data_IF_482468995510
#
_entry.id   IF_482468995510
#
_cell.length_a   1.000
_cell.length_b   1.000
_cell.length_c   1.000
_cell.angle_alpha   90.00
_cell.angle_beta   90.00
_cell.angle_gamma   90.00
#
_symmetry.space_group_name_H-M   'P 1'
#
loop_
_entity.id
_entity.type
_entity.pdbx_description
1 polymer ?
#
# COMPACT_ATOMS: atom_id res chain seq x y z
N UNK A 1 4.76 10.29 -20.84
CA UNK A 1 3.62 9.07 -20.73
C UNK A 1 4.62 8.49 -18.98
N UNK A 2 3.50 8.91 -17.71
CA UNK A 2 4.22 8.96 -16.81
C UNK A 2 3.60 7.03 -16.12
N UNK A 3 3.98 6.39 -16.40
CA UNK A 3 3.68 5.38 -15.75
C UNK A 3 3.72 5.11 -14.19
N UNK A 4 2.47 4.93 -13.54
CA UNK A 4 2.27 4.90 -11.91
C UNK A 4 2.92 3.70 -11.80
N UNK A 5 4.04 3.33 -10.78
CA UNK A 5 4.18 2.07 -10.26
C UNK A 5 3.63 1.85 -9.23
N UNK A 6 1.96 0.82 -9.66
CA UNK A 6 1.34 0.02 -8.29
C UNK A 6 1.88 -0.62 -7.47
N UNK A 7 2.24 -0.38 -6.87
CA UNK A 7 3.02 -1.10 -5.70
C UNK A 7 1.40 -2.15 -5.42
N UNK A 8 1.63 -3.12 -5.84
CA UNK A 8 0.58 -4.23 -5.31
C UNK A 8 1.20 -5.34 -4.37
N UNK A 9 1.02 -4.92 -2.62
CA UNK A 9 0.87 -5.56 -1.75
C UNK A 9 -0.68 -6.33 -2.11
N UNK A 10 -0.19 -8.01 -2.34
CA UNK A 10 -1.36 -8.43 -2.30
C UNK A 10 -2.34 -8.93 -0.84
N UNK A 11 -3.02 -7.78 -0.50
CA UNK A 11 -4.07 -8.31 0.43
C UNK A 11 -4.69 -8.77 -0.08
N UNK A 12 -5.52 -10.02 0.11
CA UNK A 12 -6.30 -10.96 -0.66
C UNK A 12 -7.74 -10.84 -0.18
N UNK A 13 -7.81 -9.31 0.49
CA UNK A 13 -9.74 -9.08 0.46
C UNK A 13 -9.57 -7.38 -0.39
N UNK A 14 -8.97 -6.74 -1.11
CA UNK A 14 -9.11 -5.40 -1.54
C UNK A 14 -9.23 -6.21 -3.06
N UNK A 15 -10.54 -6.34 -3.21
CA UNK A 15 -11.19 -6.63 -4.45
C UNK A 15 -10.90 -5.47 -5.16
N UNK A 16 -10.11 -5.23 -6.99
CA UNK A 16 -9.49 -4.79 -7.75
C UNK A 16 -10.87 -3.76 -8.13
N UNK A 17 -12.13 -3.94 -7.50
CA UNK A 17 -13.68 -3.46 -8.28
C UNK A 17 -14.54 -2.79 -7.25
N UNK A 18 -13.81 -2.54 -5.92
CA UNK A 18 -14.48 -1.60 -4.84
C UNK A 18 -15.10 0.13 -4.95
N UNK A 19 -14.82 0.37 -6.59
CA UNK A 19 -14.57 1.70 -6.90
C UNK A 19 -16.31 1.99 -7.23
N UNK A 20 -17.30 0.86 -6.68
CA UNK A 20 -18.62 1.44 -7.35
C UNK A 20 -19.52 1.54 -6.21
N UNK A 21 -19.62 3.01 -5.73
CA UNK A 21 -20.33 3.37 -4.78
C UNK A 21 -21.88 3.62 -5.09
N UNK A 22 -22.89 2.77 -5.14
CA UNK A 22 -24.37 2.90 -4.97
C UNK A 22 -25.21 3.74 -4.13
N UNK A 23 -26.11 4.37 -3.76
CA UNK A 23 -26.31 4.70 -2.31
C UNK A 23 -27.66 3.75 -2.45
N UNK A 24 -27.74 2.82 -1.08
CA UNK A 24 -29.07 2.45 -0.90
C UNK A 24 -29.02 2.26 0.79
N UNK A 25 -30.16 2.78 1.22
CA UNK A 25 -31.14 3.01 2.05
C UNK A 25 -30.77 2.41 3.26
N UNK A 26 -30.22 2.82 4.71
CA UNK A 26 -30.32 3.03 6.23
C UNK A 26 -30.66 1.82 6.84
N UNK A 27 -29.73 1.06 8.02
CA UNK A 27 -30.42 1.19 9.32
C UNK A 27 -29.38 1.79 10.24
N UNK A 28 -29.57 2.54 11.35
CA UNK A 28 -28.88 2.99 11.90
C UNK A 28 -27.54 2.47 13.40
N UNK A 29 -26.13 2.34 12.59
CA UNK A 29 -25.12 2.81 13.15
C UNK A 29 -24.22 3.54 12.98
N UNK A 30 -23.80 4.78 13.23
CA UNK A 30 -22.57 5.73 12.32
C UNK A 30 -21.28 5.18 12.21
N UNK A 31 -21.64 4.59 11.16
CA UNK A 31 -20.01 4.04 10.83
C UNK A 31 -20.05 5.29 9.20
N UNK A 32 -20.94 5.57 8.39
CA UNK A 32 -21.32 6.17 7.39
C UNK A 32 -21.25 7.44 7.26
N UNK A 33 -20.15 8.24 7.56
CA UNK A 33 -19.89 9.86 7.36
C UNK A 33 -19.95 9.97 5.92
N UNK A 34 -21.77 10.49 5.55
CA UNK A 34 -21.68 10.84 4.09
C UNK A 34 -20.88 12.11 4.36
N UNK A 35 -20.03 12.41 2.90
CA UNK A 35 -19.62 14.03 2.67
C UNK A 35 -20.87 14.61 2.61
N UNK A 36 -21.26 14.78 3.31
CA UNK A 36 -22.66 16.10 3.69
C UNK A 36 -21.31 17.26 4.36
N UNK A 37 -21.69 18.23 3.88
CA UNK A 37 -20.95 19.44 3.83
C UNK A 37 -21.72 19.81 5.63
N UNK A 38 -20.81 19.78 6.34
CA UNK A 38 -20.73 20.14 7.98
C UNK A 38 -20.68 21.81 7.68
N UNK A 39 -21.36 21.74 8.65
CA UNK A 39 -21.09 23.44 9.33
C UNK A 39 -20.32 23.94 10.57
N UNK A 40 -19.02 23.59 9.51
CA UNK A 40 -17.73 24.22 10.48
C UNK A 40 -17.55 23.30 11.80
N UNK A 41 -17.96 22.42 11.81
CA UNK A 41 -17.04 21.88 13.01
C UNK A 41 -16.28 21.16 12.32
N UNK A 42 -15.03 21.21 13.24
CA UNK A 42 -13.92 20.20 13.07
C UNK A 42 -13.86 18.88 13.16
N UNK A 43 -13.84 18.31 11.54
CA UNK A 43 -13.58 16.79 12.07
C UNK A 43 -12.22 16.40 11.88
N UNK A 44 -12.18 14.94 12.51
CA UNK A 44 -10.11 14.51 12.40
C UNK A 44 -10.44 14.09 10.81
N UNK A 45 -9.10 13.44 10.58
CA UNK A 45 -8.46 13.21 9.66
C UNK A 45 -9.52 12.15 8.82
N UNK A 46 -9.79 12.85 7.50
CA UNK A 46 -10.48 11.77 6.40
C UNK A 46 -12.14 12.07 6.98
N UNK A 47 -12.20 12.34 7.85
CA UNK A 47 -14.20 12.83 8.35
C UNK A 47 -14.28 11.80 9.41
N UNK A 48 -13.25 11.29 10.68
CA UNK A 48 -12.90 10.61 11.04
C UNK A 48 -13.05 11.05 12.86
N UNK A 49 -13.92 11.66 13.36
CA UNK A 49 -13.43 12.22 14.44
C UNK A 49 -12.67 11.97 15.74
N UNK A 50 -12.48 9.90 15.40
CA UNK A 50 -11.34 9.30 15.83
C UNK A 50 -10.02 10.11 15.76
N UNK A 51 -9.65 10.54 14.59
CA UNK A 51 -8.15 10.98 14.25
C UNK A 51 -8.50 12.08 14.30
N UNK A 52 -8.99 12.83 15.20
CA UNK A 52 -8.12 14.46 15.68
C UNK A 52 -7.31 14.36 16.15
N UNK A 53 -6.66 13.15 16.79
CA UNK A 53 -5.07 13.18 17.90
C UNK A 53 -4.38 11.88 16.40
N UNK A 54 -3.04 11.74 16.78
CA UNK A 54 -2.25 10.96 16.20
C UNK A 54 -2.81 9.45 17.16
N UNK A 55 -2.89 9.26 18.52
CA UNK A 55 -3.50 8.29 19.26
C UNK A 55 -5.03 7.78 18.81
N UNK A 56 -5.15 8.56 17.86
CA UNK A 56 -6.98 8.32 17.62
C UNK A 56 -7.07 7.04 16.59
N UNK A 57 -5.90 6.54 15.99
CA UNK A 57 -5.80 5.71 14.73
C UNK A 57 -5.32 4.07 15.91
N UNK A 58 -5.14 4.31 17.30
CA UNK A 58 -5.40 2.98 18.11
C UNK A 58 -6.20 2.46 18.38
N UNK A 59 -7.34 3.63 19.16
CA UNK A 59 -8.82 3.73 19.22
C UNK A 59 -9.48 3.29 18.07
N UNK A 60 -9.27 3.90 16.65
CA UNK A 60 -9.69 3.62 15.22
C UNK A 60 -9.71 2.10 14.99
N UNK A 61 -8.13 1.31 15.10
CA UNK A 61 -8.20 -0.21 15.06
C UNK A 61 -8.70 -0.91 16.37
N UNK A 62 -8.92 -0.54 17.75
CA UNK A 62 -9.38 -1.02 18.49
C UNK A 62 -11.36 -1.44 18.05
N UNK A 63 -11.64 -0.33 17.93
CA UNK A 63 -13.10 -0.37 17.00
C UNK A 63 -13.51 -0.99 16.18
N UNK A 64 -12.29 -1.10 15.31
CA UNK A 64 -12.95 -2.18 13.85
C UNK A 64 -12.78 -3.01 14.58
N UNK A 65 -11.35 -3.55 14.89
CA UNK A 65 -11.71 -5.10 15.49
C UNK A 65 -12.50 -5.12 16.42
N UNK A 66 -12.81 -5.20 16.84
CA UNK A 66 -14.10 -5.22 18.19
C UNK A 66 -15.23 -5.40 17.52
N UNK A 67 -15.73 -4.36 16.45
CA UNK A 67 -17.07 -4.55 15.86
C UNK A 67 -16.88 -5.38 14.69
N UNK A 68 -15.50 -5.60 14.25
CA UNK A 68 -15.59 -6.75 13.33
C UNK A 68 -15.67 -8.37 14.04
N UNK A 69 -15.23 -8.84 15.12
CA UNK A 69 -14.84 -9.53 15.74
C UNK A 69 -16.47 -10.17 16.01
N UNK A 70 -17.77 -9.05 16.40
CA UNK A 70 -19.11 -9.48 16.59
C UNK A 70 -19.63 -10.31 15.53
N UNK A 71 -19.28 -9.25 14.16
CA UNK A 71 -19.53 -9.32 13.18
C UNK A 71 -19.27 -10.70 12.49
N UNK A 72 -18.23 -11.18 12.99
CA UNK A 72 -17.62 -12.86 12.96
C UNK A 72 -18.64 -13.90 13.51
N UNK A 73 -18.52 -13.58 14.63
CA UNK A 73 -19.74 -14.00 15.65
C UNK A 73 -21.09 -14.34 15.00
N UNK A 74 -21.97 -13.17 14.51
CA UNK A 74 -23.18 -13.42 13.97
C UNK A 74 -23.48 -13.85 12.69
N UNK A 75 -21.97 -14.18 11.76
CA UNK A 75 -21.80 -14.67 10.56
C UNK A 75 -22.05 -16.51 10.85
N UNK A 76 -21.03 -16.33 11.49
CA UNK A 76 -21.06 -18.06 12.41
C UNK A 76 -22.00 -18.66 12.42
N UNK A 77 -22.95 -18.09 13.07
CA UNK A 77 -23.93 -18.42 13.93
C UNK A 77 -25.60 -18.27 13.21
N UNK A 78 -25.03 -17.63 11.97
CA UNK A 78 -26.20 -17.10 11.23
C UNK A 78 -26.93 -18.51 10.35
N UNK A 79 -28.35 -18.39 9.89
CA UNK A 79 -28.10 -19.29 8.92
C UNK A 79 -27.78 -18.69 7.47
N UNK A 80 -28.10 -19.68 6.50
CA UNK A 80 -27.61 -19.35 5.21
C UNK A 80 -28.98 -17.94 4.61
N UNK A 81 -28.20 -16.77 4.32
CA UNK A 81 -29.17 -15.79 3.93
C UNK A 81 -28.22 -14.64 3.38
N UNK A 82 -29.44 -13.25 3.02
CA UNK A 82 -28.28 -12.70 2.62
C UNK A 82 -27.82 -11.34 3.69
N UNK A 83 -28.13 -11.74 4.70
CA UNK A 83 -27.74 -10.91 5.98
C UNK A 83 -26.11 -11.46 6.02
N UNK A 84 -25.47 -12.76 5.56
CA UNK A 84 -24.08 -13.03 5.69
C UNK A 84 -23.08 -12.24 4.84
N UNK A 85 -23.83 -12.05 3.34
CA UNK A 85 -23.15 -10.84 2.43
C UNK A 85 -22.93 -9.59 3.15
N UNK A 86 -24.12 -9.57 3.65
CA UNK A 86 -24.73 -8.04 4.23
C UNK A 86 -22.94 -7.51 5.56
N UNK A 87 -22.95 -8.97 6.54
CA UNK A 87 -22.53 -8.50 7.10
C UNK A 87 -20.80 -9.02 7.02
N UNK A 88 -20.14 -9.66 5.83
CA UNK A 88 -19.28 -9.83 5.45
C UNK A 88 -18.79 -8.14 4.73
N UNK A 89 -19.85 -7.65 3.95
CA UNK A 89 -19.17 -6.09 3.41
C UNK A 89 -18.91 -4.99 4.58
N UNK A 90 -20.15 -5.30 5.93
CA UNK A 90 -19.50 -4.20 6.88
C UNK A 90 -18.27 -4.83 7.31
N UNK A 91 -18.00 -6.44 7.25
CA UNK A 91 -16.49 -5.82 8.06
C UNK A 91 -15.16 -5.64 7.00
N UNK A 92 -15.51 -5.88 5.66
CA UNK A 92 -14.59 -4.90 5.08
C UNK A 92 -14.76 -3.75 5.06
N UNK A 93 -15.74 -2.84 5.07
CA UNK A 93 -15.93 -1.53 5.33
C UNK A 93 -14.82 -1.07 6.24
N UNK A 94 -15.54 -1.42 7.87
CA UNK A 94 -14.81 -1.47 9.21
C UNK A 94 -13.53 -1.48 8.98
N UNK A 95 -12.66 -2.76 8.54
CA UNK A 95 -11.59 -2.58 8.30
C UNK A 95 -10.51 -1.97 7.16
N UNK A 96 -11.64 -1.43 6.03
CA UNK A 96 -10.64 -1.14 4.97
C UNK A 96 -10.85 0.73 5.61
N UNK A 97 -11.57 0.97 6.02
CA UNK A 97 -11.65 2.37 6.36
C UNK A 97 -10.36 2.58 7.56
N UNK A 98 -9.94 1.96 8.06
CA UNK A 98 -8.56 1.72 8.74
C UNK A 98 -7.29 1.68 8.19
N UNK A 99 -7.32 0.71 7.22
CA UNK A 99 -6.62 0.36 6.31
C UNK A 99 -6.05 1.61 5.39
N UNK A 100 -6.93 2.35 4.58
CA UNK A 100 -6.81 3.29 4.11
C UNK A 100 -6.18 4.59 4.52
N UNK A 101 -6.93 4.56 5.53
CA UNK A 101 -6.67 5.99 6.44
C UNK A 101 -5.07 6.18 6.75
N UNK A 102 -4.23 4.64 7.17
CA UNK A 102 -3.21 4.42 7.79
C UNK A 102 -2.27 4.61 7.01
N UNK A 103 -2.60 3.96 5.55
CA UNK A 103 -1.80 3.80 4.70
C UNK A 103 -1.55 5.55 4.18
N UNK A 104 -2.91 5.97 4.14
CA UNK A 104 -2.54 7.44 3.67
C UNK A 104 -1.57 8.49 4.49
N UNK A 105 -2.06 8.26 5.54
CA UNK A 105 -1.38 9.35 6.78
C UNK A 105 -0.02 8.94 6.87
N UNK A 106 0.47 7.37 7.06
CA UNK A 106 1.88 7.21 7.00
C UNK A 106 2.81 7.80 5.99
N UNK A 107 2.23 8.17 4.76
CA UNK A 107 3.05 8.53 3.80
C UNK A 107 2.95 9.98 3.54
N UNK A 108 1.92 10.43 3.79
CA UNK A 108 1.79 11.87 3.39
C UNK A 108 1.76 12.91 4.43
N UNK A 109 1.41 12.65 6.04
CA UNK A 109 1.16 13.37 6.23
C UNK A 109 2.77 14.17 7.77
N UNK A 110 2.58 15.40 7.65
CA UNK A 110 3.72 16.11 7.47
C UNK A 110 4.24 15.92 9.52
N UNK A 111 3.53 15.75 10.27
CA UNK A 111 3.68 15.23 11.84
C UNK A 111 4.34 13.89 11.74
N UNK A 112 5.30 13.22 12.57
CA UNK A 112 5.88 12.53 12.85
C UNK A 112 4.60 12.07 13.90
N UNK A 113 4.59 12.35 14.79
CA UNK A 113 3.43 11.23 15.81
C UNK A 113 2.59 10.75 14.87
N UNK A 114 1.88 11.76 13.76
CA UNK A 114 1.05 10.73 13.06
C UNK A 114 1.25 9.69 12.24
N UNK A 115 2.65 9.83 11.33
CA UNK A 115 3.02 8.89 10.87
C UNK A 115 3.41 7.74 11.51
N UNK A 116 3.90 7.80 13.05
CA UNK A 116 4.32 6.55 13.77
C UNK A 116 3.07 5.82 14.02
N UNK A 117 2.17 6.77 14.72
CA UNK A 117 0.98 6.04 15.32
C UNK A 117 -0.03 5.04 14.08
N UNK A 118 -0.38 6.11 12.55
CA UNK A 118 -0.51 5.52 11.61
C UNK A 118 -0.05 4.14 11.11
N UNK A 119 1.64 4.18 11.30
CA UNK A 119 2.18 2.90 10.46
C UNK A 119 1.59 1.81 12.07
N UNK A 120 1.80 1.89 13.39
CA UNK A 120 1.42 1.12 14.36
C UNK A 120 -0.30 0.41 14.27
N UNK A 121 -1.24 1.29 13.49
CA UNK A 121 -2.36 0.93 13.05
C UNK A 121 -2.30 0.22 11.80
N UNK A 122 -1.50 0.38 11.06
CA UNK A 122 -1.86 -0.20 9.61
C UNK A 122 -1.28 -2.04 10.24
N UNK A 123 0.44 -1.62 11.07
CA UNK A 123 0.72 -3.36 11.25
C UNK A 123 -0.61 -3.90 11.95
N UNK A 124 -1.31 -4.10 13.08
CA UNK A 124 -2.23 -4.08 13.77
C UNK A 124 -3.12 -4.66 12.69
N UNK A 125 -3.88 -3.79 12.25
CA UNK A 125 -4.88 -4.29 11.14
C UNK A 125 -4.55 -5.31 10.37
N UNK A 126 -3.45 -4.72 9.44
CA UNK A 126 -3.00 -6.45 8.67
C UNK A 126 -3.25 -7.45 9.25
N UNK A 127 -2.39 -7.59 10.25
CA UNK A 127 -2.32 -8.76 11.67
C UNK A 127 -3.82 -9.50 11.72
N UNK A 128 -4.70 -8.46 11.56
CA UNK A 128 -6.51 -9.02 12.02
C UNK A 128 -6.79 -9.46 10.61
N UNK A 129 -6.48 -8.66 9.35
CA UNK A 129 -6.92 -9.22 8.24
C UNK A 129 -6.61 -10.38 7.93
N UNK A 130 -5.14 -10.82 8.38
CA UNK A 130 -4.61 -12.35 8.17
C UNK A 130 -5.60 -13.11 8.73
N UNK A 131 -6.01 -12.53 10.30
CA UNK A 131 -6.94 -14.05 10.74
C UNK A 131 -8.25 -13.96 9.89
N UNK A 132 -9.02 -12.64 9.54
CA UNK A 132 -9.77 -13.23 8.47
C UNK A 132 -10.15 -13.59 7.56
N UNK A 133 -9.11 -13.34 6.80
CA UNK A 133 -8.61 -14.38 5.33
C UNK A 133 -8.55 -15.81 5.59
N UNK A 134 -8.08 -16.01 6.94
CA UNK A 134 -7.61 -17.22 7.27
C UNK A 134 -8.89 -18.47 7.68
N UNK A 135 -9.88 -17.85 8.26
CA UNK A 135 -11.12 -17.79 9.23
C UNK A 135 -11.99 -18.94 8.43
N UNK A 136 -12.25 -20.13 8.88
CA UNK A 136 -12.85 -21.49 8.40
C UNK A 136 -14.39 -20.79 8.57
N UNK A 137 -14.66 -20.50 9.63
CA UNK A 137 -16.55 -20.02 9.53
C UNK A 137 -16.89 -19.33 8.68
N UNK A 138 -15.91 -18.02 8.15
CA UNK A 138 -16.26 -16.67 7.45
C UNK A 138 -16.55 -17.66 5.76
N UNK A 139 -15.74 -18.27 5.78
CA UNK A 139 -15.30 -19.10 4.40
C UNK A 139 -16.64 -20.34 4.50
N UNK A 140 -17.10 -21.09 5.52
CA UNK A 140 -18.05 -21.54 5.42
C UNK A 140 -19.70 -21.05 5.46
N UNK A 141 -20.12 -19.73 5.80
CA UNK A 141 -20.93 -19.42 6.13
C UNK A 141 -21.18 -18.73 4.69
N UNK A 142 -20.00 -18.11 3.93
CA UNK A 142 -19.85 -17.42 2.25
C UNK A 142 -20.77 -18.84 1.46
N UNK A 143 -19.73 -19.74 1.59
CA UNK A 143 -20.19 -20.83 1.10
C UNK A 143 -21.75 -21.63 1.27
N UNK A 144 -22.23 -21.79 2.40
CA UNK A 144 -23.65 -21.72 2.40
C UNK A 144 -24.43 -20.73 1.68
N UNK A 145 -24.41 -19.69 2.04
CA UNK A 145 -24.93 -18.74 1.38
C UNK A 145 -25.00 -18.75 -0.41
N UNK A 146 -23.85 -18.70 -0.62
CA UNK A 146 -23.94 -18.72 -2.07
C UNK A 146 -24.64 -19.91 -2.78
N UNK A 147 -24.63 -21.21 -1.98
CA UNK A 147 -25.29 -22.67 -2.28
C UNK A 147 -27.08 -22.12 -2.33
N UNK A 148 -27.31 -21.25 -1.38
CA UNK A 148 -28.26 -20.61 -1.17
C UNK A 148 -29.58 -19.59 -2.39
N UNK A 149 -29.13 -19.73 -3.36
CA UNK A 149 -29.16 -18.67 -4.57
C UNK A 149 -30.67 -18.16 -4.82
N UNK A 150 -31.35 -19.14 -3.86
CA UNK A 150 -33.15 -18.58 -4.24
C UNK A 150 -33.57 -17.49 -3.21
N UNK A 151 -32.45 -16.90 -2.00
CA UNK A 151 -32.67 -16.12 -1.23
C UNK A 151 -31.64 -15.03 -1.71
N UNK A 152 -31.09 -15.11 -2.55
CA UNK A 152 -29.72 -13.67 -3.24
C UNK A 152 -30.60 -12.72 -4.01
N UNK A 153 -30.38 -11.60 -3.98
CA UNK A 153 -30.69 -10.83 -5.43
C UNK A 153 -28.92 -11.57 -6.40
N UNK A 154 -28.95 -10.83 -7.52
CA UNK A 154 -27.92 -10.88 -8.69
C UNK A 154 -26.71 -10.23 -8.43
N UNK A 155 -26.65 -9.46 -7.34
CA UNK A 155 -25.49 -8.94 -6.86
C UNK A 155 -25.32 -9.18 -5.79
N UNK A 156 -26.00 -9.48 -4.59
CA UNK A 156 -25.88 -10.45 -3.23
C UNK A 156 -24.93 -11.71 -4.23
N UNK A 157 -25.92 -12.53 -4.88
CA UNK A 157 -24.99 -13.90 -5.48
C UNK A 157 -23.48 -13.65 -6.02
N UNK A 158 -23.51 -12.86 -6.84
CA UNK A 158 -22.01 -12.58 -6.86
C UNK A 158 -21.24 -11.81 -6.53
N UNK A 159 -21.45 -11.16 -5.45
CA UNK A 159 -20.63 -10.65 -4.25
C UNK A 159 -20.04 -12.01 -3.21
N UNK A 160 -21.53 -13.23 -2.94
CA UNK A 160 -21.08 -14.09 -2.82
C UNK A 160 -20.10 -15.39 -3.24
N UNK A 161 -19.95 -15.34 -4.14
CA UNK A 161 -19.34 -15.72 -5.29
C UNK A 161 -17.59 -15.44 -5.23
N UNK A 162 -17.85 -14.12 -5.45
CA UNK A 162 -16.46 -13.62 -5.38
C UNK A 162 -15.96 -13.46 -4.25
N UNK A 163 -16.40 -13.29 -3.07
CA UNK A 163 -15.96 -13.66 -2.09
C UNK A 163 -15.60 -15.26 -1.69
N UNK A 164 -16.60 -16.17 -1.99
CA UNK A 164 -15.60 -17.63 -1.88
C UNK A 164 -14.27 -17.69 -2.95
N UNK A 165 -14.50 -17.28 -4.15
CA UNK A 165 -13.12 -17.51 -4.98
C UNK A 165 -11.78 -16.82 -3.95
N UNK A 166 -12.12 -15.45 -3.52
CA UNK A 166 -11.01 -15.14 -2.94
C UNK A 166 -10.27 -15.44 -1.58
N UNK A 167 -11.24 -16.01 -0.60
CA UNK A 167 -10.90 -17.22 0.06
C UNK A 167 -10.09 -18.25 -0.59
N UNK A 168 -10.92 -18.89 -1.72
CA UNK A 168 -10.07 -20.29 -2.08
C UNK A 168 -8.56 -19.53 -2.97
N UNK A 169 -8.65 -18.39 -3.14
CA UNK A 169 -7.33 -18.01 -3.85
C UNK A 169 -6.39 -17.98 -2.58
N UNK A 170 -6.56 -17.35 -1.54
CA UNK A 170 -5.75 -18.06 -0.30
C UNK A 170 -5.62 -19.24 0.15
N UNK A 171 -6.35 -19.88 -0.50
CA UNK A 171 -6.16 -21.64 -0.17
C UNK A 171 -6.42 -22.28 1.04
N UNK A 172 -7.50 -21.48 1.35
CA UNK A 172 -8.28 -21.66 2.39
C UNK A 172 -9.40 -22.88 2.61
N UNK A 173 -8.89 -23.40 1.40
CA UNK A 173 -10.09 -24.89 1.09
C UNK A 173 -8.98 -25.97 0.98
N UNK A 174 -7.84 -25.89 0.86
CA UNK A 174 -6.44 -26.63 0.88
C UNK A 174 -5.99 -27.40 1.94
N UNK A 175 -5.37 -28.73 1.96
CA UNK A 175 -5.31 -29.45 3.39
C UNK A 175 -4.22 -28.79 4.52
N UNK A 176 -4.20 -29.11 5.47
CA UNK A 176 -3.33 -27.92 6.15
C UNK A 176 -1.85 -28.13 5.93
N UNK A 177 -1.05 -29.44 5.60
CA UNK A 177 0.29 -29.09 4.87
C UNK A 177 0.81 -27.95 3.63
N UNK A 178 -0.68 -28.13 2.90
CA UNK A 178 -0.60 -27.24 1.68
C UNK A 178 -0.59 -25.84 1.70
N UNK A 179 -1.50 -25.54 2.68
CA UNK A 179 -2.51 -24.34 3.38
C UNK A 179 -0.77 -23.37 4.13
N UNK A 180 0.31 -24.16 4.93
CA UNK A 180 1.08 -24.11 5.64
C UNK A 180 2.27 -23.39 4.66
N UNK A 181 2.28 -24.12 3.58
CA UNK A 181 3.43 -23.90 2.46
C UNK A 181 2.99 -22.37 1.45
N UNK A 182 1.80 -22.61 1.58
CA UNK A 182 1.10 -21.06 0.82
C UNK A 182 1.40 -20.03 1.33
N UNK A 183 1.36 -20.42 2.92
CA UNK A 183 1.98 -18.96 3.96
C UNK A 183 3.03 -18.83 3.90
N UNK A 184 4.30 -19.86 4.19
CA UNK A 184 5.60 -19.68 3.81
C UNK A 184 5.97 -19.03 2.67
N UNK A 185 5.45 -19.28 1.62
CA UNK A 185 6.01 -18.81 -0.02
C UNK A 185 4.88 -17.20 0.05
N UNK A 186 4.15 -16.91 0.84
CA UNK A 186 3.59 -15.55 0.84
C UNK A 186 4.44 -14.85 1.66
N UNK A 187 4.86 -15.21 2.91
CA UNK A 187 6.10 -14.57 3.62
C UNK A 187 7.19 -14.13 2.69
N UNK A 188 7.94 -15.43 2.17
CA UNK A 188 9.25 -14.97 1.14
C UNK A 188 8.78 -13.86 -0.05
N UNK A 189 7.60 -13.94 -0.60
CA UNK A 189 7.35 -12.79 -1.77
C UNK A 189 7.63 -11.74 -0.71
N UNK A 190 6.59 -11.60 0.59
CA UNK A 190 6.68 -10.05 0.87
C UNK A 190 8.27 -9.90 1.33
N UNK A 191 8.74 -10.57 1.94
CA UNK A 191 10.45 -10.18 1.83
C UNK A 191 11.10 -9.75 0.84
N UNK A 192 10.69 -10.37 -0.56
CA UNK A 192 11.59 -10.40 -1.26
C UNK A 192 11.40 -8.88 -2.23
N UNK A 193 10.12 -8.64 -1.93
CA UNK A 193 9.69 -7.78 -2.53
C UNK A 193 10.03 -6.24 -1.85
N UNK A 194 10.29 -6.83 -0.60
CA UNK A 194 10.89 -5.41 0.56
C UNK A 194 12.36 -5.43 0.05
N UNK A 195 13.19 -6.54 0.13
CA UNK A 195 14.16 -6.17 0.07
C UNK A 195 14.64 -5.48 -1.08
N UNK A 196 13.94 -6.22 -2.39
CA UNK A 196 14.56 -5.18 -4.00
C UNK A 196 14.03 -4.12 -3.94
N UNK A 197 12.59 -3.54 -3.38
CA UNK A 197 12.31 -2.08 -2.51
C UNK A 197 13.65 -1.13 -2.33
N UNK A 198 13.88 -1.90 -0.96
CA UNK A 198 15.25 -1.45 -0.66
C UNK A 198 16.62 -1.28 -1.01
N UNK A 199 16.75 -2.87 -1.79
CA UNK A 199 17.93 -2.32 -2.73
C UNK A 199 17.92 -1.37 -3.90
N UNK A 200 16.94 -0.97 -4.29
CA UNK A 200 15.88 -0.11 -5.14
C UNK A 200 16.80 1.28 -4.67
N UNK A 201 16.54 1.55 -3.45
CA UNK A 201 16.42 3.09 -2.79
C UNK A 201 17.98 2.70 -2.39
N UNK A 202 19.28 1.83 -1.27
CA UNK A 202 20.17 2.28 -1.18
C UNK A 202 21.10 2.16 -1.89
N UNK A 203 21.25 1.18 -2.83
CA UNK A 203 22.39 1.59 -4.27
C UNK A 203 21.59 2.29 -5.72
N UNK A 204 21.57 3.23 -5.68
CA UNK A 204 21.06 3.44 -7.33
C UNK A 204 21.89 3.26 -7.92
N UNK A 205 23.20 3.16 -8.30
CA UNK A 205 23.99 3.29 -9.33
C UNK A 205 24.13 4.45 -9.07
N UNK A 206 25.58 4.68 -10.10
CA UNK A 206 25.65 6.24 -10.52
C UNK A 206 26.84 6.06 -11.91
N UNK A 207 26.83 7.43 -12.52
CA UNK A 207 28.41 7.25 -13.67
C UNK A 207 28.85 8.44 -13.75
N UNK A 208 30.18 8.69 -13.80
CA UNK A 208 30.82 9.04 -13.71
C UNK A 208 31.92 10.50 -14.44
N UNK A 209 31.13 11.41 -15.29
CA UNK A 209 31.30 11.59 -16.44
C UNK A 209 32.40 13.28 -16.31
N UNK A 210 33.56 12.71 -17.49
CA UNK A 210 34.32 13.84 -17.15
C UNK A 210 34.60 14.21 -18.94
N UNK A 211 35.16 15.63 -19.11
CA UNK A 211 35.41 16.81 -18.23
C UNK A 211 33.89 17.14 -17.84
N UNK A 212 34.24 17.87 -16.88
CA UNK A 212 33.11 18.62 -17.07
C UNK A 212 32.04 19.79 -18.03
N UNK A 213 32.93 20.04 -19.19
CA UNK A 213 32.06 20.13 -20.27
C UNK A 213 31.54 19.59 -20.63
N UNK A 214 31.25 18.63 -20.70
CA UNK A 214 30.58 17.21 -21.44
C UNK A 214 28.71 17.54 -20.92
N UNK A 215 28.81 18.30 -19.68
CA UNK A 215 27.45 18.65 -18.70
C UNK A 215 26.86 19.60 -19.20
N UNK A 216 25.96 19.97 -19.66
CA UNK A 216 25.55 21.71 -19.56
C UNK A 216 25.49 22.76 -18.31
N UNK A 217 26.04 23.91 -18.42
CA UNK A 217 26.24 24.61 -17.05
C UNK A 217 25.05 24.66 -16.16
N UNK A 218 23.94 24.80 -16.68
CA UNK A 218 22.32 24.75 -16.23
C UNK A 218 21.91 23.62 -15.41
N UNK A 219 22.48 22.78 -15.83
CA UNK A 219 22.14 21.33 -14.76
C UNK A 219 23.10 21.02 -13.98
N UNK A 220 24.57 21.74 -14.06
CA UNK A 220 25.56 21.04 -13.16
C UNK A 220 25.19 21.43 -11.88
N UNK A 221 24.60 22.32 -10.91
CA UNK A 221 23.75 22.34 -9.72
C UNK A 221 23.21 21.43 -9.44
N UNK A 222 22.23 20.81 -10.18
CA UNK A 222 22.00 19.34 -9.88
C UNK A 222 22.91 17.97 -9.63
N UNK A 223 24.16 18.17 -10.07
CA UNK A 223 24.57 16.62 -9.61
C UNK A 223 26.03 17.18 -8.75
N UNK A 224 26.72 15.95 -8.42
CA UNK A 224 27.32 15.89 -7.52
C UNK A 224 29.15 16.07 -7.84
N UNK A 225 29.90 17.14 -7.58
CA UNK A 225 31.26 17.51 -8.49
C UNK A 225 31.97 16.82 -8.05
N UNK A 226 33.00 16.15 -8.78
CA UNK A 226 33.92 15.11 -8.71
C UNK A 226 35.23 15.27 -8.92
N UNK A 227 36.44 15.09 -8.67
CA UNK A 227 37.75 15.19 -8.78
C UNK A 227 38.22 13.95 -9.14
N UNK A 228 39.25 13.62 -10.43
CA UNK A 228 40.59 13.09 -10.56
C UNK A 228 41.62 13.37 -10.64
N UNK A 229 42.32 12.78 -10.18
CA UNK A 229 44.41 13.21 -10.18
C UNK A 229 44.45 12.81 -12.02
N UNK A 230 45.09 13.83 -12.26
CA UNK A 230 45.57 13.51 -14.02
C UNK A 230 46.93 13.27 -14.20
N UNK A 231 47.33 12.38 -14.90
CA UNK A 231 49.03 12.46 -14.40
C UNK A 231 49.23 12.94 -16.36
N UNK A 232 49.64 13.73 -16.70
CA UNK A 232 49.55 14.04 -18.19
C UNK A 232 51.28 13.41 -18.34
N UNK A 233 51.55 12.47 -19.66
CA UNK A 233 52.79 12.46 -19.98
C UNK A 233 53.23 13.47 -20.66
N UNK A 234 53.60 14.85 -20.32
CA UNK A 234 54.44 15.37 -20.78
C UNK A 234 55.74 15.52 -20.32
N UNK A 235 56.90 15.53 -21.01
CA UNK A 235 58.26 15.37 -21.33
C UNK A 235 58.59 16.14 -19.84
N UNK A 236 59.43 15.33 -19.16
CA UNK A 236 60.65 15.49 -18.24
C UNK A 236 60.79 16.84 -17.64
N UNK A 237 60.19 17.73 -17.35
CA UNK A 237 60.02 18.68 -16.50
C UNK A 237 58.70 19.07 -15.84
N UNK A 238 59.03 19.01 -14.64
CA UNK A 238 57.72 19.09 -13.23
C UNK A 238 56.40 18.74 -13.79
N UNK A 239 56.23 17.21 -13.02
CA UNK A 239 54.60 16.72 -12.66
C UNK A 239 53.93 17.95 -12.83
N UNK A 240 52.74 18.44 -12.79
CA UNK A 240 52.12 19.43 -12.26
C UNK A 240 50.92 18.48 -11.97
N UNK A 241 50.68 18.08 -10.94
CA UNK A 241 49.21 17.25 -10.45
C UNK A 241 47.94 18.02 -10.67
N UNK A 242 47.39 18.38 -11.89
CA UNK A 242 46.34 18.98 -12.38
C UNK A 242 45.19 18.04 -11.91
N UNK A 243 44.15 18.46 -11.04
CA UNK A 243 43.16 18.01 -10.66
C UNK A 243 42.06 17.87 -11.92
N UNK A 244 41.48 17.11 -12.19
CA UNK A 244 40.59 17.53 -13.47
C UNK A 244 39.19 17.34 -12.78
N UNK A 245 38.30 18.50 -12.93
CA UNK A 245 36.56 18.39 -12.68
C UNK A 245 35.42 17.38 -13.42
N UNK A 246 34.83 16.56 -12.43
CA UNK A 246 33.63 16.12 -13.49
C UNK A 246 32.28 16.29 -12.54
N UNK A 247 31.58 15.22 -13.15
CA UNK A 247 30.21 15.40 -12.12
C UNK A 247 29.90 13.90 -12.17
N UNK A 248 29.30 13.62 -10.81
CA UNK A 248 28.42 12.18 -10.83
C UNK A 248 26.99 12.44 -10.37
N UNK A 249 26.66 11.70 -11.98
CA UNK A 249 25.19 11.67 -12.46
C UNK A 249 24.87 10.42 -11.60
N UNK A 250 23.72 10.48 -10.67
CA UNK A 250 22.59 9.55 -10.04
C UNK A 250 21.74 9.10 -10.54
N UNK A 251 21.40 7.85 -10.35
CA UNK A 251 20.32 7.20 -11.70
C UNK A 251 18.96 7.47 -10.70
N UNK A 252 18.67 8.48 -9.94
CA UNK A 252 17.48 8.80 -9.15
C UNK A 252 16.85 9.53 -10.71
N UNK A 253 15.36 9.28 -10.56
CA UNK A 253 14.65 10.18 -11.53
C UNK A 253 14.66 11.24 -12.05
N UNK A 254 14.76 12.17 -10.87
CA UNK A 254 14.55 13.66 -10.98
C UNK A 254 15.84 13.62 -11.67
N UNK A 255 17.13 12.99 -11.30
CA UNK A 255 18.17 13.63 -11.84
C UNK A 255 18.47 12.97 -13.32
N UNK A 256 18.09 11.83 -13.32
CA UNK A 256 18.25 11.08 -14.74
C UNK A 256 17.60 11.47 -15.74
N UNK A 257 16.17 11.99 -15.25
CA UNK A 257 15.52 13.01 -16.39
C UNK A 257 15.96 13.95 -17.02
N UNK A 258 16.67 14.93 -16.23
CA UNK A 258 16.92 16.22 -16.18
C UNK A 258 18.06 15.96 -17.31
N UNK A 259 18.82 14.91 -17.14
CA UNK A 259 20.33 14.77 -18.14
C UNK A 259 19.80 14.47 -19.03
N UNK A 260 18.85 13.40 -19.42
CA UNK A 260 18.44 12.67 -20.92
C UNK A 260 17.67 13.86 -21.46
N UNK A 261 17.34 14.72 -20.83
CA UNK A 261 16.55 16.07 -21.61
C UNK A 261 17.03 17.03 -21.79
N UNK A 262 18.52 17.29 -21.65
CA UNK A 262 19.48 18.62 -21.49
C UNK A 262 20.99 18.02 -22.33
N UNK A 263 21.44 17.10 -22.15
CA UNK A 263 22.66 16.58 -22.53
C UNK A 263 22.58 15.86 -23.62
N UNK A 264 23.05 16.87 -24.96
CA UNK A 264 22.95 16.30 -26.22
C UNK A 264 23.97 15.22 -26.78
N UNK A 265 25.00 14.91 -25.85
CA UNK A 265 26.05 14.04 -25.60
C UNK A 265 25.16 12.27 -25.80
N UNK A 266 25.44 11.26 -27.01
CA UNK A 266 24.97 10.45 -27.34
C UNK A 266 25.06 9.12 -26.38
N UNK A 267 26.74 9.79 -26.04
CA UNK A 267 27.34 8.64 -25.28
C UNK A 267 28.12 9.14 -23.78
#
# INVERSE_FOLDING_TARGET
MQTLIRRNASILFISKHLLYRNSSTFTKNNFFSSIARNNGEETGLYGFELLKSPKGFQRFVDEAIERSSELVSYVSNSPPSMEIIRAMDEISDTVCSVVDSAELCRNTHPDREFVEEATKASTRINEYLHFLNTNHSLYNAVLRAEQNSAMLTDESQKAAHSLRVDFEKGGIHLSADKLHRVNELNVDIARLCREFSENMITDPGYVDIFPESRIPKHIQHLLKPIYRSCTSKESYIRRKHNKEKGFRITSDSSTLSSVLQWVSDDE
#
